data_IF_119990568065
#
_entry.id   IF_119990568065
#
_cell.length_a   1.000
_cell.length_b   1.000
_cell.length_c   1.000
_cell.angle_alpha   90.00
_cell.angle_beta   90.00
_cell.angle_gamma   90.00
#
_symmetry.space_group_name_H-M   'P 1'
#
loop_
_entity.id
_entity.type
_entity.pdbx_description
1 polymer ?
#
# COMPACT_ATOMS: atom_id res chain seq x y z
N UNK A 1 0.08 27.76 -8.13
CA UNK A 1 -0.42 27.91 -9.42
C UNK A 1 -1.73 28.46 -9.77
N UNK A 2 -2.00 28.21 -11.18
CA UNK A 2 -3.42 29.37 -11.29
C UNK A 2 -3.96 28.77 -12.41
N UNK A 3 -4.36 27.15 -12.96
CA UNK A 3 -4.20 26.32 -13.95
C UNK A 3 -5.93 26.40 -14.60
N UNK A 4 -6.79 27.23 -14.07
CA UNK A 4 -8.14 27.97 -14.21
C UNK A 4 -8.07 29.28 -14.48
N UNK A 5 -7.07 30.06 -13.67
CA UNK A 5 -7.14 31.52 -14.00
C UNK A 5 -6.14 31.95 -14.06
N UNK A 6 -5.14 31.69 -14.57
CA UNK A 6 -4.08 32.11 -15.45
C UNK A 6 -3.81 33.43 -15.42
N UNK A 7 -4.66 33.71 -16.62
CA UNK A 7 -5.07 34.96 -16.91
C UNK A 7 -5.14 36.41 -16.15
N UNK A 8 -6.29 36.02 -15.18
CA UNK A 8 -7.08 37.32 -14.19
C UNK A 8 -5.60 36.58 -12.92
N UNK A 9 -5.07 35.93 -12.90
CA UNK A 9 -4.29 36.39 -12.18
C UNK A 9 -2.81 37.09 -12.18
N UNK A 10 -2.36 36.92 -13.64
CA UNK A 10 -1.23 37.87 -14.23
C UNK A 10 -1.71 39.08 -14.14
N UNK A 11 -2.61 39.13 -14.78
CA UNK A 11 -3.72 40.55 -14.89
C UNK A 11 -3.56 41.64 -13.61
N UNK A 12 -4.28 40.67 -12.35
CA UNK A 12 -4.43 41.85 -11.18
C UNK A 12 -2.67 41.78 -10.48
N UNK A 13 -1.81 40.83 -10.37
CA UNK A 13 -0.79 41.19 -9.99
C UNK A 13 -0.25 41.89 -10.79
N UNK A 14 0.20 42.30 -12.28
CA UNK A 14 0.26 43.87 -13.03
C UNK A 14 -0.19 44.47 -11.76
N UNK A 15 -1.58 44.98 -12.52
CA UNK A 15 -2.12 45.88 -11.62
C UNK A 15 -1.60 46.17 -10.03
N UNK A 16 -1.14 45.31 -8.85
CA UNK A 16 -0.79 45.23 -8.06
C UNK A 16 0.95 46.07 -7.91
N UNK A 17 1.32 45.23 -8.69
CA UNK A 17 2.76 45.57 -9.15
C UNK A 17 3.42 47.50 -9.57
N UNK A 18 1.99 47.59 -10.55
CA UNK A 18 1.74 48.83 -11.26
C UNK A 18 1.38 49.95 -10.05
N UNK A 19 0.52 49.80 -9.43
CA UNK A 19 -0.13 50.16 -8.07
C UNK A 19 1.02 50.31 -6.89
N UNK A 20 2.28 49.92 -7.16
CA UNK A 20 3.26 50.01 -5.98
C UNK A 20 2.79 49.11 -4.67
N UNK A 21 1.46 47.95 -4.44
CA UNK A 21 1.32 47.25 -3.60
C UNK A 21 2.04 45.88 -3.74
N UNK A 22 3.05 45.83 -4.92
CA UNK A 22 3.66 45.03 -4.64
C UNK A 22 4.91 44.96 -5.36
N UNK A 23 6.23 45.01 -4.55
CA UNK A 23 7.32 45.84 -5.03
C UNK A 23 8.11 45.19 -6.01
N UNK A 24 8.51 46.24 -7.08
CA UNK A 24 9.59 45.07 -7.98
C UNK A 24 10.55 44.07 -7.80
N UNK A 25 10.77 44.91 -6.76
CA UNK A 25 12.03 44.14 -5.69
C UNK A 25 11.43 42.21 -5.03
N UNK A 26 10.30 42.43 -4.89
CA UNK A 26 9.62 40.99 -4.68
C UNK A 26 9.20 40.63 -5.88
N UNK A 27 9.26 40.81 -7.21
CA UNK A 27 8.85 40.54 -8.36
C UNK A 27 10.45 39.45 -8.46
N UNK A 28 11.39 40.53 -8.95
CA UNK A 28 12.91 40.82 -8.95
C UNK A 28 13.07 39.31 -8.16
N UNK A 29 13.36 39.15 -6.79
CA UNK A 29 13.60 38.44 -6.03
C UNK A 29 12.98 36.67 -6.65
N UNK A 30 11.43 36.46 -7.22
CA UNK A 30 10.70 35.38 -7.27
C UNK A 30 11.22 34.95 -8.85
N UNK A 31 11.10 35.89 -9.65
CA UNK A 31 11.90 35.79 -11.43
C UNK A 31 13.34 34.99 -10.46
N UNK A 32 14.01 36.00 -10.19
CA UNK A 32 15.57 35.60 -9.91
C UNK A 32 16.10 34.00 -9.41
N UNK A 33 14.91 33.22 -8.92
CA UNK A 33 14.64 32.01 -8.39
C UNK A 33 14.34 30.87 -8.81
N UNK A 34 13.45 31.65 -9.86
CA UNK A 34 12.66 30.61 -11.01
C UNK A 34 13.74 30.23 -12.18
N UNK A 35 14.28 31.61 -12.66
CA UNK A 35 15.22 31.76 -13.71
C UNK A 35 16.53 30.70 -13.05
N UNK A 36 16.79 31.03 -11.84
CA UNK A 36 18.45 30.28 -11.24
C UNK A 36 18.24 28.73 -10.96
N UNK A 37 17.17 28.37 -11.03
CA UNK A 37 16.13 26.58 -11.40
C UNK A 37 16.42 26.41 -12.77
N UNK A 38 15.91 26.82 -13.21
CA UNK A 38 16.12 26.98 -14.73
C UNK A 38 17.94 26.71 -15.34
N UNK A 39 18.46 27.83 -14.96
CA UNK A 39 19.87 27.69 -15.41
C UNK A 39 20.96 26.60 -15.07
N UNK A 40 20.68 26.20 -13.88
CA UNK A 40 21.00 25.42 -13.48
C UNK A 40 21.05 23.40 -13.30
N UNK A 41 19.51 23.47 -13.61
CA UNK A 41 18.73 22.77 -14.56
C UNK A 41 19.27 22.47 -15.97
N UNK A 42 19.90 22.89 -16.77
CA UNK A 42 20.16 22.91 -17.98
C UNK A 42 19.17 23.20 -18.70
N UNK A 43 17.59 23.27 -18.39
CA UNK A 43 16.37 23.86 -19.56
C UNK A 43 16.88 24.64 -20.53
N UNK A 44 18.06 25.74 -20.16
CA UNK A 44 18.11 26.64 -21.37
C UNK A 44 19.08 25.88 -22.62
N UNK A 45 19.69 25.45 -21.93
CA UNK A 45 20.85 24.50 -23.16
C UNK A 45 19.65 23.11 -23.75
N UNK A 46 19.04 22.09 -22.89
CA UNK A 46 18.29 21.03 -22.95
C UNK A 46 16.85 21.60 -23.08
N UNK A 47 16.46 22.52 -23.70
CA UNK A 47 14.63 22.89 -23.48
C UNK A 47 13.75 21.40 -23.94
N UNK A 48 14.10 20.72 -24.69
CA UNK A 48 12.97 19.69 -25.20
C UNK A 48 13.46 18.53 -24.74
N UNK A 49 12.27 17.32 -24.59
CA UNK A 49 12.53 16.26 -24.48
C UNK A 49 13.90 15.75 -24.88
N UNK A 50 14.43 14.45 -24.59
CA UNK A 50 15.21 13.51 -24.99
C UNK A 50 14.38 12.38 -24.89
N UNK A 51 14.16 11.94 -26.55
CA UNK A 51 13.47 10.20 -26.61
C UNK A 51 14.13 9.24 -26.28
N UNK A 52 15.23 9.48 -26.48
CA UNK A 52 16.00 8.24 -25.94
C UNK A 52 15.70 7.83 -24.59
N UNK A 53 15.50 8.23 -23.92
CA UNK A 53 14.97 7.97 -22.82
C UNK A 53 13.71 7.14 -22.44
N UNK A 54 12.64 7.26 -23.78
CA UNK A 54 11.02 6.11 -23.59
C UNK A 54 11.12 4.79 -22.70
N UNK A 55 11.84 4.03 -23.24
CA UNK A 55 12.68 2.73 -22.66
C UNK A 55 12.64 2.79 -21.21
N UNK A 56 13.12 3.73 -20.70
CA UNK A 56 13.17 3.92 -19.01
C UNK A 56 11.67 4.00 -18.24
N UNK A 57 10.56 4.15 -19.26
CA UNK A 57 9.12 4.22 -18.25
C UNK A 57 8.81 2.99 -18.36
N UNK A 58 8.66 2.52 -17.26
CA UNK A 58 7.95 0.82 -16.90
C UNK A 58 9.04 0.09 -17.34
N UNK A 59 10.26 -0.07 -17.55
CA UNK A 59 11.18 -0.37 -17.45
C UNK A 59 11.42 -1.75 -16.35
N UNK A 60 12.29 -2.83 -16.74
CA UNK A 60 12.28 -3.79 -15.46
C UNK A 60 13.58 -3.75 -14.55
N UNK A 61 14.62 -2.75 -14.92
CA UNK A 61 14.89 -2.28 -13.51
C UNK A 61 14.51 -1.39 -12.64
N UNK A 62 13.34 -0.47 -13.17
CA UNK A 62 12.93 0.38 -12.11
C UNK A 62 11.71 -0.77 -11.44
N UNK A 63 11.01 -1.66 -12.27
CA UNK A 63 9.98 -2.73 -11.55
C UNK A 63 10.86 -3.50 -10.55
N UNK A 64 11.91 -3.97 -11.11
CA UNK A 64 12.57 -4.71 -9.59
C UNK A 64 13.36 -3.52 -8.54
N UNK A 65 13.22 -2.73 -9.08
CA UNK A 65 13.41 -1.82 -7.51
C UNK A 65 12.25 -1.62 -6.79
N UNK A 66 11.32 -1.00 -7.80
CA UNK A 66 10.21 -1.14 -6.82
C UNK A 66 9.29 -2.30 -6.46
N UNK A 67 9.75 -3.82 -6.92
CA UNK A 67 9.28 -5.01 -6.26
C UNK A 67 9.99 -5.01 -4.55
N UNK A 68 11.57 -4.61 -5.06
CA UNK A 68 12.26 -4.68 -3.44
C UNK A 68 11.83 -3.56 -2.79
N UNK A 69 11.60 -2.34 -3.34
CA UNK A 69 10.57 -1.05 -2.20
C UNK A 69 9.26 -2.17 -1.60
N UNK A 70 8.56 -2.42 -2.28
CA UNK A 70 7.53 -3.62 -1.80
C UNK A 70 8.01 -4.48 -0.87
N UNK A 71 8.38 -5.20 -0.52
CA UNK A 71 9.02 -6.05 0.20
C UNK A 71 9.70 -5.37 1.46
N UNK A 72 10.51 -4.70 1.50
CA UNK A 72 10.96 -3.75 2.03
C UNK A 72 10.05 -2.86 3.16
N UNK A 73 9.00 -2.47 2.19
CA UNK A 73 7.61 -1.47 3.40
C UNK A 73 6.60 -2.72 4.07
N UNK A 74 6.56 -3.90 3.74
CA UNK A 74 5.76 -4.60 4.43
C UNK A 74 5.85 -4.96 6.23
N UNK A 75 5.01 -4.66 7.02
CA UNK A 75 5.40 -4.60 8.64
C UNK A 75 4.29 -5.87 8.54
N UNK A 76 5.34 -6.52 9.02
CA UNK A 76 4.47 -8.28 9.89
C UNK A 76 3.67 -7.94 11.07
N UNK A 77 2.76 -7.63 11.46
CA UNK A 77 1.93 -7.36 12.86
C UNK A 77 1.83 -7.94 13.49
N UNK A 78 1.40 -9.42 12.70
CA UNK A 78 1.25 -10.48 14.02
C UNK A 78 1.47 -12.18 13.24
N UNK A 79 1.98 -12.93 13.76
CA UNK A 79 2.23 -13.86 13.20
C UNK A 79 2.06 -15.53 13.88
N UNK A 80 0.91 -15.68 14.34
CA UNK A 80 0.29 -16.75 14.56
C UNK A 80 -0.20 -16.65 16.16
N UNK A 81 -1.47 -17.54 16.37
CA UNK A 81 -1.98 -16.99 17.51
C UNK A 81 -1.13 -17.46 18.47
N UNK A 82 -0.28 -18.02 18.99
CA UNK A 82 0.63 -18.04 19.97
C UNK A 82 2.10 -18.36 19.27
N UNK A 83 2.67 -17.23 20.38
CA UNK A 83 4.15 -17.19 19.87
C UNK A 83 5.25 -18.37 19.24
N UNK A 84 4.56 -19.23 19.56
CA UNK A 84 5.76 -20.77 19.68
C UNK A 84 5.52 -21.38 18.61
N UNK A 85 4.44 -20.94 17.94
CA UNK A 85 3.78 -21.38 16.54
C UNK A 85 3.70 -20.80 15.45
N UNK A 86 4.56 -20.16 14.85
CA UNK A 86 4.57 -19.11 13.64
C UNK A 86 3.79 -19.35 12.20
N UNK A 87 2.75 -18.67 11.65
CA UNK A 87 2.21 -19.27 10.42
C UNK A 87 2.73 -18.87 8.89
N UNK A 88 3.68 -17.55 9.10
CA UNK A 88 4.32 -17.53 7.78
C UNK A 88 6.11 -18.07 8.38
N UNK A 89 6.75 -18.19 7.26
CA UNK A 89 6.36 -18.33 5.60
C UNK A 89 5.18 -19.51 4.95
N UNK A 90 4.42 -19.17 4.74
CA UNK A 90 3.56 -19.88 3.78
C UNK A 90 4.23 -20.85 3.16
N UNK A 91 3.90 -22.54 3.12
CA UNK A 91 4.24 -23.85 2.44
C UNK A 91 4.05 -23.44 0.62
N UNK A 92 5.06 -23.06 0.11
CA UNK A 92 4.59 -22.96 -1.18
C UNK A 92 3.96 -24.42 -1.97
N UNK A 93 4.47 -25.83 -1.46
CA UNK A 93 4.11 -26.54 -1.94
C UNK A 93 2.53 -27.46 -1.46
N UNK A 94 1.63 -26.42 -0.90
CA UNK A 94 0.35 -27.01 -0.46
C UNK A 94 -0.34 -27.02 -1.65
N UNK A 95 -1.11 -28.53 -1.65
CA UNK A 95 -2.10 -28.99 -2.30
C UNK A 95 -3.56 -28.43 -2.59
N UNK A 96 -4.07 -27.57 -1.84
CA UNK A 96 -5.54 -26.70 -2.10
C UNK A 96 -5.23 -25.26 -1.12
N UNK A 97 -5.19 -24.29 -1.68
CA UNK A 97 -5.64 -22.66 -0.89
C UNK A 97 -6.56 -22.11 -1.61
N UNK A 98 -6.97 -20.98 -0.55
CA UNK A 98 -7.85 -20.27 -0.71
C UNK A 98 -7.30 -18.75 -1.00
N UNK A 99 -7.38 -18.01 -2.15
CA UNK A 99 -7.04 -16.73 -2.11
C UNK A 99 -8.33 -15.65 -2.36
N UNK A 100 -8.67 -15.02 -0.85
CA UNK A 100 -10.15 -14.40 -1.06
C UNK A 100 -9.51 -13.03 -0.97
N UNK A 101 -10.48 -11.95 -1.16
CA UNK A 101 -11.03 -10.77 -0.81
C UNK A 101 -10.40 -9.48 -2.14
N UNK A 102 -11.71 -8.77 -1.72
CA UNK A 102 -11.44 -7.47 -2.93
C UNK A 102 -10.19 -6.85 -3.28
N UNK A 103 -9.45 -7.20 -3.04
CA UNK A 103 -8.00 -6.01 -3.33
C UNK A 103 -7.08 -7.27 -3.75
N UNK A 104 -7.30 -8.65 -3.58
CA UNK A 104 -6.40 -9.81 -4.03
C UNK A 104 -6.08 -9.87 -5.69
N UNK A 105 -7.44 -9.45 -6.70
CA UNK A 105 -7.26 -9.60 -7.89
C UNK A 105 -7.37 -8.12 -8.56
N UNK A 106 -6.65 -6.92 -7.49
CA UNK A 106 -7.10 -5.40 -8.26
C UNK A 106 -5.84 -4.54 -7.77
N UNK A 107 -5.25 -4.24 -9.26
CA UNK A 107 -4.24 -3.87 -9.13
C UNK A 107 -4.07 -2.30 -9.20
N UNK A 108 -5.44 -1.57 -9.36
CA UNK A 108 -5.41 -0.35 -8.74
C UNK A 108 -6.08 -0.20 -7.73
N UNK A 109 -6.49 -0.95 -6.84
CA UNK A 109 -6.67 -1.30 -5.23
C UNK A 109 -5.52 -0.82 -4.28
N UNK A 110 -4.21 -2.01 -5.48
CA UNK A 110 -3.50 -1.93 -4.40
C UNK A 110 -2.23 -0.87 -4.83
N UNK A 111 -2.52 -0.22 -5.51
CA UNK A 111 -1.40 1.24 -5.89
C UNK A 111 -2.45 2.60 -5.34
N UNK A 112 -3.43 2.57 -5.00
CA UNK A 112 -4.33 3.65 -4.62
C UNK A 112 -4.42 5.14 -5.63
N UNK A 113 -4.47 6.03 -4.72
CA UNK A 113 -5.29 7.37 -5.31
C UNK A 113 -3.52 7.82 -6.40
N UNK A 114 -3.52 8.61 -6.71
CA UNK A 114 -2.31 9.56 -7.59
C UNK A 114 -1.92 7.79 -8.69
N UNK A 115 -2.58 7.24 -8.52
CA UNK A 115 -1.89 6.07 -9.64
C UNK A 115 -3.30 6.63 -11.03
N UNK A 116 -2.67 6.93 -12.33
CA UNK A 116 -3.49 7.42 -13.29
C UNK A 116 -4.53 8.21 -13.28
N UNK A 117 -5.11 7.98 -12.76
CA UNK A 117 -6.54 9.65 -11.94
C UNK A 117 -6.01 10.02 -10.63
N UNK A 118 -6.03 11.19 -10.63
CA UNK A 118 -6.21 12.26 -8.77
C UNK A 118 -6.83 11.07 -8.13
N UNK A 119 -7.71 10.45 -7.79
CA UNK A 119 -8.37 9.37 -6.98
C UNK A 119 -7.78 7.95 -7.01
N UNK A 120 -7.55 7.42 -8.39
CA UNK A 120 -7.20 6.07 -8.73
C UNK A 120 -8.72 5.11 -8.92
N UNK A 121 -8.44 4.40 -9.41
CA UNK A 121 -9.09 3.47 -9.65
C UNK A 121 -9.19 2.07 -9.29
N UNK A 122 -10.12 1.43 -9.25
CA UNK A 122 -9.92 -0.04 -8.42
C UNK A 122 -10.09 -1.22 -10.20
N UNK A 123 -9.69 -2.62 -10.28
CA UNK A 123 -9.40 -3.06 -11.50
C UNK A 123 -8.12 -3.05 -11.95
N UNK A 124 -7.95 -3.30 -13.04
CA UNK A 124 -7.07 -3.74 -13.92
C UNK A 124 -6.44 -2.07 -14.69
N UNK A 125 -6.13 -1.40 -13.86
CA UNK A 125 -5.95 0.30 -14.60
C UNK A 125 -4.55 0.40 -15.10
N UNK A 126 -3.60 0.08 -14.86
CA UNK A 126 -2.06 -0.07 -15.35
C UNK A 126 -1.72 -1.32 -15.69
N UNK A 127 -0.06 -1.77 -15.72
CA UNK A 127 1.10 -2.61 -16.33
C UNK A 127 1.35 -2.57 -15.16
N UNK A 128 0.72 -4.28 -14.52
CA UNK A 128 1.51 -4.77 -13.03
C UNK A 128 0.81 -6.32 -12.86
N UNK A 129 1.24 -6.21 -11.79
CA UNK A 129 1.25 -7.63 -11.08
C UNK A 129 0.44 -7.64 -9.89
N UNK A 130 -1.05 -7.91 -9.77
CA UNK A 130 -1.62 -8.06 -9.13
C UNK A 130 -1.36 -9.26 -7.86
N UNK A 131 -2.12 -9.29 -6.51
CA UNK A 131 -1.44 -10.30 -5.72
C UNK A 131 -2.07 -11.62 -6.02
N UNK A 132 -2.82 -11.66 -6.39
CA UNK A 132 -3.41 -13.50 -6.55
C UNK A 132 -2.08 -13.83 -7.39
N UNK A 133 -2.41 -13.01 -9.00
CA UNK A 133 -1.02 -13.14 -10.17
C UNK A 133 0.04 -13.60 -9.43
N UNK A 134 0.71 -12.80 -8.52
CA UNK A 134 2.08 -13.12 -7.83
C UNK A 134 2.11 -14.56 -6.94
N UNK A 135 1.16 -14.54 -6.67
CA UNK A 135 0.90 -16.26 -5.63
C UNK A 135 0.49 -16.94 -6.21
N UNK A 136 0.11 -16.75 -7.83
CA UNK A 136 -0.12 -17.99 -8.96
C UNK A 136 1.32 -18.38 -9.63
N UNK A 137 2.31 -17.36 -9.56
CA UNK A 137 3.53 -17.68 -9.82
C UNK A 137 4.96 -18.13 -8.57
N UNK A 138 4.11 -18.08 -7.50
CA UNK A 138 5.05 -18.43 -6.59
C UNK A 138 4.80 -19.75 -6.15
N UNK A 139 3.23 -19.87 -5.96
CA UNK A 139 3.45 -21.65 -5.08
C UNK A 139 3.76 -22.44 -6.37
N UNK A 140 3.60 -23.74 -6.24
CA UNK A 140 4.14 -24.91 -6.99
C UNK A 140 2.98 -25.27 -8.12
N UNK A 141 3.22 -25.63 -9.36
CA UNK A 141 2.43 -26.16 -10.54
C UNK A 141 1.40 -26.68 -10.19
N UNK A 142 1.57 -27.66 -9.19
CA UNK A 142 0.79 -28.64 -8.52
C UNK A 142 -0.53 -28.50 -7.19
N UNK A 143 -0.02 -26.61 -6.89
CA UNK A 143 -1.20 -26.48 -5.74
C UNK A 143 -2.36 -25.72 -6.48
N UNK A 144 -3.66 -26.47 -6.05
CA UNK A 144 -4.67 -25.59 -6.64
C UNK A 144 -4.97 -24.57 -5.92
N UNK A 145 -5.52 -23.73 -6.82
CA UNK A 145 -6.07 -22.09 -6.27
C UNK A 145 -7.00 -21.78 -6.53
N UNK A 146 -7.80 -21.63 -5.54
CA UNK A 146 -9.52 -21.13 -5.22
C UNK A 146 -9.32 -19.72 -5.03
N UNK A 147 -9.93 -19.34 -6.17
CA UNK A 147 -10.00 -17.73 -5.74
C UNK A 147 -11.58 -17.32 -5.74
N UNK A 148 -11.56 -16.16 -4.54
CA UNK A 148 -13.03 -16.15 -4.25
C UNK A 148 -13.02 -14.28 -4.02
N UNK A 149 -12.87 -13.78 -4.77
CA UNK A 149 -13.58 -12.16 -4.95
C UNK A 149 -14.31 -11.79 -3.20
N UNK A 150 -15.33 -12.52 -2.94
CA UNK A 150 -16.08 -12.54 -2.02
C UNK A 150 -16.63 -13.86 -1.51
N UNK A 151 -16.70 -14.15 -0.56
CA UNK A 151 -17.18 -15.12 -0.02
C UNK A 151 -18.40 -16.04 1.07
N UNK A 152 -19.16 -14.37 0.84
CA UNK A 152 -20.56 -14.28 1.66
C UNK A 152 -21.25 -15.89 0.75
N UNK A 153 -22.18 -16.34 2.25
CA UNK A 153 -22.93 -17.35 1.55
C UNK A 153 -21.98 -18.37 1.10
N UNK A 154 -20.99 -18.89 1.39
CA UNK A 154 -19.65 -20.01 1.09
C UNK A 154 -19.92 -20.54 1.88
N UNK A 155 -19.96 -22.02 1.97
CA UNK A 155 -19.03 -22.73 3.16
C UNK A 155 -17.88 -23.51 2.96
N UNK A 156 -17.17 -22.85 3.56
CA UNK A 156 -15.50 -22.98 3.34
C UNK A 156 -15.10 -24.27 4.28
N UNK A 157 -15.63 -24.71 5.24
CA UNK A 157 -14.95 -25.55 6.64
C UNK A 157 -14.48 -26.69 5.82
N UNK A 158 -15.33 -27.31 4.82
CA UNK A 158 -15.24 -28.69 4.33
C UNK A 158 -14.59 -28.83 3.16
N UNK A 159 -13.53 -27.93 2.67
CA UNK A 159 -12.70 -27.71 1.28
C UNK A 159 -11.73 -28.16 1.38
N UNK A 160 -11.05 -28.29 1.65
CA UNK A 160 -10.11 -28.91 2.57
C UNK A 160 -8.79 -28.09 2.16
N UNK A 161 -8.93 -26.66 2.41
CA UNK A 161 -7.80 -25.87 2.41
C UNK A 161 -6.58 -25.72 3.12
N UNK A 162 -5.54 -26.09 3.29
CA UNK A 162 -4.12 -25.57 4.28
C UNK A 162 -4.01 -24.93 4.81
N UNK A 163 -4.63 -23.62 3.90
CA UNK A 163 -4.44 -21.99 4.00
C UNK A 163 -5.23 -21.11 3.38
N UNK A 164 -5.34 -19.98 3.79
CA UNK A 164 -5.97 -19.11 3.29
C UNK A 164 -5.32 -17.71 3.04
N UNK A 165 -5.65 -16.72 2.01
CA UNK A 165 -4.71 -16.00 1.75
C UNK A 165 -5.73 -14.84 1.65
N UNK A 166 -6.29 -13.60 2.69
CA UNK A 166 -7.30 -12.38 2.48
C UNK A 166 -6.61 -11.34 2.18
N UNK A 167 -6.69 -10.76 1.25
CA UNK A 167 -6.75 -9.72 0.76
C UNK A 167 -7.58 -8.46 0.49
N UNK A 168 -7.77 -7.49 1.37
CA UNK A 168 -8.80 -6.48 2.32
C UNK A 168 -8.08 -4.89 2.06
N UNK A 169 -8.92 -3.77 2.37
CA UNK A 169 -8.05 -2.73 1.84
C UNK A 169 -9.30 -1.25 2.11
N UNK A 170 -8.78 -0.49 2.44
CA UNK A 170 -9.30 0.88 1.41
C UNK A 170 -8.96 0.67 0.17
N UNK A 171 -10.63 1.46 -0.18
CA UNK A 171 -9.96 1.59 -1.80
C UNK A 171 -9.42 2.98 -2.35
N UNK A 172 -9.00 3.30 -3.45
CA UNK A 172 -8.11 4.41 -3.56
C UNK A 172 -8.95 5.69 -3.11
N UNK A 173 -8.47 6.57 -2.96
CA UNK A 173 -8.55 7.95 -2.49
C UNK A 173 -7.48 8.78 -2.74
N UNK A 174 -8.26 10.10 -2.55
CA UNK A 174 -6.95 11.53 -2.49
C UNK A 174 -7.71 12.62 -2.16
N UNK A 175 -6.46 13.60 -1.04
CA UNK A 175 -6.65 14.91 0.12
C UNK A 175 -8.46 14.18 0.34
N UNK A 176 -9.13 15.37 0.36
CA UNK A 176 -10.07 15.42 0.91
C UNK A 176 -11.14 14.06 1.04
N UNK A 177 -10.95 13.45 -0.71
CA UNK A 177 -11.64 12.27 -0.56
C UNK A 177 -11.48 10.90 0.47
N UNK A 178 -9.76 10.97 0.89
CA UNK A 178 -9.28 10.17 1.76
C UNK A 178 -9.90 10.82 3.67
N UNK A 179 -10.89 11.56 3.93
CA UNK A 179 -11.06 12.35 4.97
C UNK A 179 -12.22 10.95 5.52
N UNK A 180 -11.93 10.37 6.98
CA UNK A 180 -12.27 9.44 7.31
C UNK A 180 -12.27 9.52 8.87
N UNK A 181 -13.72 9.39 9.58
CA UNK A 181 -12.81 9.78 10.81
C UNK A 181 -13.48 8.05 11.75
N UNK A 182 -13.68 7.43 11.28
CA UNK A 182 -14.37 6.10 11.97
C UNK A 182 -12.61 5.30 11.22
N UNK A 183 -12.08 5.75 10.02
CA UNK A 183 -11.37 4.48 9.53
C UNK A 183 -11.42 3.18 9.99
N UNK A 184 -12.23 2.70 9.22
CA UNK A 184 -13.13 1.18 9.04
C UNK A 184 -12.49 1.09 7.34
N UNK A 185 -11.69 -0.29 7.14
CA UNK A 185 -12.25 -0.73 6.01
C UNK A 185 -13.31 -0.74 5.44
N UNK A 186 -14.05 -1.02 4.11
CA UNK A 186 -15.16 -1.33 4.08
C UNK A 186 -16.15 -2.65 4.26
N UNK A 187 -17.38 -2.84 4.77
CA UNK A 187 -17.79 -4.09 5.24
C UNK A 187 -17.57 -5.49 4.34
N UNK A 188 -17.62 -4.93 3.57
CA UNK A 188 -17.49 -6.70 2.48
C UNK A 188 -16.09 -6.97 3.09
N UNK A 189 -14.94 -6.27 3.41
CA UNK A 189 -13.52 -6.92 3.73
C UNK A 189 -13.42 -7.17 4.93
N UNK A 190 -14.29 -6.54 5.88
CA UNK A 190 -14.42 -7.40 7.55
C UNK A 190 -15.05 -8.75 7.19
N UNK A 191 -16.39 -8.58 6.75
CA UNK A 191 -16.88 -9.93 6.43
C UNK A 191 -16.12 -11.07 6.15
N UNK A 192 -15.53 -10.59 4.80
CA UNK A 192 -14.63 -11.74 4.39
C UNK A 192 -13.19 -12.31 4.84
N UNK A 193 -12.58 -11.59 5.94
CA UNK A 193 -12.21 -11.35 7.09
C UNK A 193 -12.50 -12.74 8.38
N UNK A 194 -13.94 -12.24 8.92
CA UNK A 194 -14.71 -12.94 9.17
C UNK A 194 -14.79 -14.43 9.04
N UNK A 195 -15.33 -14.26 7.57
CA UNK A 195 -16.16 -15.71 7.17
C UNK A 195 -14.91 -16.45 7.00
N UNK A 196 -13.58 -16.19 6.25
CA UNK A 196 -12.73 -16.84 5.78
C UNK A 196 -11.69 -17.57 7.44
N UNK A 197 -11.25 -16.61 7.67
CA UNK A 197 -10.55 -16.71 9.58
C UNK A 197 -11.28 -17.57 10.97
N UNK A 198 -12.57 -17.64 10.17
CA UNK A 198 -13.50 -18.76 11.14
C UNK A 198 -13.19 -20.02 10.72
N UNK A 199 -13.24 -20.28 9.41
CA UNK A 199 -13.08 -21.35 8.54
C UNK A 199 -11.95 -22.01 8.60
N UNK A 200 -10.91 -21.54 8.08
CA UNK A 200 -9.57 -21.55 7.28
C UNK A 200 -8.67 -20.86 8.19
N UNK A 201 -7.35 -21.56 8.74
CA UNK A 201 -6.13 -20.86 9.06
C UNK A 201 -5.38 -19.49 7.94
N UNK A 202 -5.39 -18.36 8.36
CA UNK A 202 -5.27 -17.48 7.31
C UNK A 202 -4.85 -16.25 7.43
N UNK A 203 -3.85 -16.07 6.88
CA UNK A 203 -3.29 -14.48 6.54
C UNK A 203 -3.95 -13.70 6.00
N UNK A 204 -3.93 -12.21 6.44
CA UNK A 204 -4.66 -11.32 5.96
C UNK A 204 -3.78 -10.22 5.95
N UNK A 205 -3.68 -9.76 4.50
CA UNK A 205 -2.92 -8.94 3.89
C UNK A 205 -3.51 -7.43 3.74
N UNK A 206 -3.43 -6.46 4.88
CA UNK A 206 -4.27 -5.21 4.77
C UNK A 206 -3.04 -4.09 3.56
N UNK A 207 -4.21 -3.60 2.99
CA UNK A 207 -3.65 -2.70 1.72
C UNK A 207 -4.58 -1.01 2.16
N UNK A 208 -3.59 -0.29 2.76
CA UNK A 208 -3.80 0.48 3.59
C UNK A 208 -3.55 2.17 3.01
N UNK A 209 -3.54 3.12 2.86
CA UNK A 209 -2.62 4.52 3.25
C UNK A 209 -2.26 5.15 4.40
N UNK A 210 -2.55 4.04 5.48
CA UNK A 210 -2.81 4.36 7.15
C UNK A 210 -3.25 3.41 8.08
N UNK A 211 -2.72 3.43 9.37
CA UNK A 211 -3.50 2.58 10.45
C UNK A 211 -4.86 2.88 10.17
N UNK A 212 -5.41 1.57 10.38
CA UNK A 212 -6.97 1.30 10.37
C UNK A 212 -7.42 1.16 11.58
N UNK A 213 -8.63 0.59 12.02
CA UNK A 213 -9.48 -0.11 13.47
C UNK A 213 -9.53 -1.48 13.09
N UNK A 214 -8.20 -2.28 13.70
CA UNK A 214 -8.55 -3.65 13.68
C UNK A 214 -8.51 -4.67 15.19
N UNK A 215 -9.06 -3.89 15.77
CA UNK A 215 -8.73 -4.47 17.44
C UNK A 215 -9.92 -5.79 17.24
N UNK A 216 -10.91 -5.41 16.74
CA UNK A 216 -12.21 -6.30 17.10
C UNK A 216 -11.71 -7.89 16.13
N UNK A 217 -11.06 -7.97 14.97
CA UNK A 217 -11.10 -8.71 13.81
C UNK A 217 -9.10 -9.51 14.42
N UNK A 218 -8.62 -8.94 14.88
CA UNK A 218 -6.79 -9.30 15.35
C UNK A 218 -6.93 -10.58 15.55
N UNK A 219 -7.98 -10.98 17.02
CA UNK A 219 -8.03 -12.20 17.61
C UNK A 219 -8.13 -13.30 16.61
N UNK A 220 -9.26 -13.14 15.61
CA UNK A 220 -9.43 -13.98 14.11
C UNK A 220 -8.31 -14.49 13.60
N UNK A 221 -7.17 -13.30 13.25
CA UNK A 221 -6.30 -13.38 12.21
C UNK A 221 -5.22 -14.31 12.69
N UNK A 222 -4.98 -15.58 11.87
CA UNK A 222 -3.39 -16.06 11.77
C UNK A 222 -2.10 -15.49 12.03
N UNK A 223 -2.31 -14.68 10.76
CA UNK A 223 -1.09 -13.44 10.56
C UNK A 223 -1.98 -12.11 10.02
N UNK A 224 -1.18 -11.75 10.21
CA UNK A 224 -1.70 -9.82 9.49
C UNK A 224 0.12 -9.13 8.97
N UNK A 225 -0.05 -8.65 7.74
CA UNK A 225 0.75 -7.87 7.15
C UNK A 225 0.33 -6.99 6.56
N UNK A 226 0.80 -5.57 6.76
CA UNK A 226 0.23 -3.94 7.11
C UNK A 226 1.42 -4.16 5.50
N UNK A 227 0.72 -3.79 4.06
CA UNK A 227 1.15 -4.07 2.71
C UNK A 227 1.40 -1.95 2.56
N UNK A 228 0.44 -1.63 3.21
CA UNK A 228 0.42 0.24 2.29
C UNK A 228 -0.45 0.25 1.50
N UNK A 229 0.01 1.02 0.32
CA UNK A 229 -0.37 0.80 -1.11
C UNK A 229 1.05 0.81 -1.87
N UNK A 230 1.21 -0.72 -2.19
CA UNK A 230 2.19 -1.28 -3.09
C UNK A 230 2.23 -1.04 -3.82
N UNK A 231 1.74 -0.16 -4.92
CA UNK A 231 1.56 0.21 -6.19
C UNK A 231 2.18 -1.27 -7.08
N UNK A 232 2.56 -1.14 -8.33
CA UNK A 232 2.69 -1.92 -9.76
C UNK A 232 2.71 -3.53 -9.49
N UNK A 233 3.64 -3.74 -8.14
CA UNK A 233 4.51 -4.96 -7.88
C UNK A 233 4.04 -5.89 -7.03
N UNK A 234 3.32 -6.46 -7.15
CA UNK A 234 2.81 -7.58 -6.21
C UNK A 234 3.49 -8.69 -6.33
N UNK A 235 4.40 -9.08 -6.32
CA UNK A 235 5.88 -10.19 -6.24
C UNK A 235 6.43 -10.07 -5.20
N UNK A 236 6.32 -8.05 -4.95
CA UNK A 236 7.27 -7.97 -3.63
C UNK A 236 6.34 -8.25 -2.33
N UNK A 237 5.16 -8.35 -2.33
CA UNK A 237 4.67 -9.70 -1.20
C UNK A 237 4.83 -10.87 -1.04
N UNK A 238 4.51 -11.40 -2.19
CA UNK A 238 5.04 -12.86 -2.13
C UNK A 238 6.30 -13.55 -2.07
N UNK A 239 7.48 -12.57 -2.61
CA UNK A 239 9.16 -13.12 -1.91
C UNK A 239 8.92 -12.52 -0.15
N UNK A 240 7.75 -12.81 0.24
CA UNK A 240 8.22 -12.18 2.11
C UNK A 240 7.19 -12.90 2.57
N UNK A 241 5.85 -12.98 2.02
CA UNK A 241 5.02 -14.19 2.87
C UNK A 241 5.41 -15.70 2.38
N UNK A 242 5.92 -15.95 1.89
CA UNK A 242 6.32 -17.31 1.39
C UNK A 242 8.09 -17.56 1.64
N UNK A 243 8.66 -17.11 2.37
CA UNK A 243 10.07 -16.80 2.90
C UNK A 243 11.14 -16.64 1.78
N UNK A 244 11.09 -16.57 0.49
CA UNK A 244 12.36 -15.68 -0.05
C UNK A 244 12.82 -14.72 0.81
N UNK A 245 12.54 -13.73 1.32
CA UNK A 245 13.20 -12.48 2.11
C UNK A 245 12.38 -12.90 3.07
N UNK A 246 13.16 -12.18 4.07
CA UNK A 246 12.61 -11.73 5.56
C UNK A 246 12.06 -10.06 5.71
N UNK A 247 10.82 -10.14 6.30
CA UNK A 247 10.29 -9.09 6.63
C UNK A 247 11.51 -8.20 7.42
N UNK A 248 11.46 -6.94 6.80
CA UNK A 248 12.38 -5.46 7.41
C UNK A 248 11.35 -4.55 7.85
N UNK A 249 10.25 -4.31 7.89
CA UNK A 249 9.35 -3.32 7.54
C UNK A 249 9.39 -2.96 9.20
N UNK A 250 8.95 -1.58 9.76
CA UNK A 250 8.91 -1.27 11.12
C UNK A 250 7.86 0.03 10.64
N UNK A 251 7.08 -0.08 11.96
CA UNK A 251 5.57 0.52 11.29
C UNK A 251 6.10 2.37 11.88
N UNK A 252 6.28 3.68 10.61
CA UNK A 252 6.75 4.36 10.69
C UNK A 252 5.61 5.68 11.33
N UNK A 253 4.46 4.76 11.66
CA UNK A 253 3.23 5.48 12.26
C UNK A 253 2.53 4.63 13.22
N UNK A 254 2.22 5.27 14.31
CA UNK A 254 1.83 4.46 15.64
C UNK A 254 0.17 4.17 15.08
N UNK A 255 -0.10 2.58 15.21
CA UNK A 255 -1.33 2.07 15.29
C UNK A 255 -2.23 2.52 16.81
N UNK A 256 -3.11 2.60 16.26
CA UNK A 256 -4.51 3.13 17.51
C UNK A 256 -4.98 1.96 18.08
N UNK A 257 -5.46 1.64 19.11
CA UNK A 257 -6.33 0.90 19.63
C UNK A 257 -7.92 1.29 19.24
N UNK A 258 -7.82 2.54 19.39
CA UNK A 258 -9.24 3.26 18.83
C UNK A 258 -9.42 4.55 18.18
N UNK A 259 -10.55 5.23 17.32
CA UNK A 259 -10.39 6.39 16.92
C UNK A 259 -9.89 7.43 17.97
N UNK A 260 -10.58 6.99 18.73
CA UNK A 260 -10.97 8.40 20.11
C UNK A 260 -9.69 8.65 20.53
N UNK A 261 -8.91 7.92 20.70
CA UNK A 261 -7.28 7.85 21.10
C UNK A 261 -6.64 9.49 20.14
N UNK A 262 -7.17 9.67 18.79
CA UNK A 262 -6.82 10.16 17.93
C UNK A 262 -6.45 11.76 18.34
N UNK A 263 -6.03 12.71 18.12
CA UNK A 263 -4.44 12.28 17.84
C UNK A 263 -3.87 12.19 18.71
N UNK A 264 -3.04 10.93 18.53
CA UNK A 264 -1.74 10.29 19.00
C UNK A 264 -0.64 9.62 17.78
N UNK A 265 0.49 10.14 18.81
CA UNK A 265 1.98 10.35 18.06
C UNK A 265 3.20 9.72 19.54
N UNK A 266 4.20 9.35 19.15
CA UNK A 266 5.39 8.60 19.73
C UNK A 266 5.54 9.76 20.27
N UNK A 267 5.95 9.95 21.25
CA UNK A 267 6.56 10.84 22.16
C UNK A 267 5.61 11.95 23.30
N UNK A 268 4.43 11.38 22.84
CA UNK A 268 3.46 12.44 23.70
C UNK A 268 3.31 11.59 24.76
N UNK A 269 2.89 12.50 26.36
CA UNK A 269 2.46 12.23 27.49
C UNK A 269 2.02 10.98 27.43
N UNK A 270 0.74 10.46 27.04
CA UNK A 270 -0.58 9.31 27.06
C UNK A 270 -0.70 8.72 25.57
N UNK A 271 0.53 7.39 25.51
CA UNK A 271 1.12 6.66 24.62
C UNK A 271 0.37 5.23 24.60
N UNK A 272 -0.66 5.31 24.52
CA UNK A 272 -1.29 3.57 24.57
C UNK A 272 -1.38 3.03 23.22
N UNK A 273 -1.25 2.38 22.56
CA UNK A 273 -1.16 2.19 20.90
C UNK A 273 -1.18 0.59 21.08
N UNK A 274 -1.76 0.35 20.19
CA UNK A 274 -2.25 -1.25 19.32
C UNK A 274 -0.92 -1.78 19.23
N UNK A 275 -0.29 -0.84 18.09
CA UNK A 275 0.95 -1.27 17.50
C UNK A 275 1.96 -0.17 17.68
N UNK A 276 2.76 0.23 18.36
CA UNK A 276 3.74 1.33 18.61
C UNK A 276 4.65 2.06 17.66
N UNK A 277 5.01 2.89 17.41
CA UNK A 277 5.28 3.09 16.45
C UNK A 277 7.36 2.31 16.46
N UNK A 278 8.01 2.07 15.16
CA UNK A 278 8.98 1.25 15.15
C UNK A 278 8.37 -0.34 15.09
N UNK A 279 7.39 -0.61 14.96
CA UNK A 279 7.08 -2.02 15.74
C UNK A 279 7.28 -2.74 14.00
N UNK A 280 7.52 -3.95 14.23
CA UNK A 280 7.31 -4.97 13.22
C UNK A 280 8.04 -6.41 13.66
N UNK A 281 7.76 -7.25 13.82
CA UNK A 281 7.59 -8.88 14.11
C UNK A 281 8.54 -9.39 12.77
N UNK A 282 10.38 -10.25 12.91
CA UNK A 282 10.59 -10.72 12.44
C UNK A 282 10.27 -12.09 11.74
N UNK A 283 10.04 -13.00 10.80
CA UNK A 283 10.43 -14.45 11.11
C UNK A 283 11.08 -14.83 11.48
N UNK A 284 11.03 -15.74 12.06
CA UNK A 284 12.09 -16.49 13.10
C UNK A 284 12.47 -17.55 11.91
N UNK A 285 13.65 -17.29 11.52
CA UNK A 285 14.75 -17.85 10.93
C UNK A 285 14.87 -18.73 11.45
N UNK A 286 14.53 -20.17 10.86
CA UNK A 286 14.84 -21.48 11.77
C UNK A 286 14.38 -22.26 10.59
N UNK A 287 15.64 -23.58 9.69
CA UNK A 287 15.85 -24.02 8.83
C UNK A 287 14.82 -23.92 7.45
N UNK A 288 15.53 -23.20 6.53
CA UNK A 288 14.61 -23.64 4.80
C UNK A 288 15.33 -25.08 4.80
N UNK A 289 14.75 -26.12 4.27
CA UNK A 289 15.00 -27.14 3.41
C UNK A 289 15.99 -26.37 1.91
N UNK A 290 16.97 -26.60 2.07
CA UNK A 290 17.59 -26.43 0.60
C UNK A 290 16.71 -27.71 -0.48
#
# INVERSE_FOLDING_TARGET
MQPLSAESFMSNLTKLVLSGQVSVGRINDAVRRILGVKFRAGVFEHPFANRSFFNVVGSKIHRTLAREAVRKSLVLLKNGKQSSSPFLPLDKNAKKILVAGSHADDLGNQCGGWTLTRNGASGNITIGTTILSAIRKTVSPSTEIIYKRNVQGLQLSDEGFEYAIVTVGEFPYSQEDGDNMNLTIPEEGLQTINDVCAAVQCLVILISGRPLTLTAHLPLMDALVAAWLPGTEGEGITDTIFGDHDFQGRLSRTWFKSVKQLPMNYGDPIYDPLFPYDYGLKMLSGSYPT
#
